data_IF_647668593365
#
_entry.id   IF_647668593365
#
_cell.length_a   1.000
_cell.length_b   1.000
_cell.length_c   1.000
_cell.angle_alpha   90.00
_cell.angle_beta   90.00
_cell.angle_gamma   90.00
#
_symmetry.space_group_name_H-M   'P 1'
#
loop_
_entity.id
_entity.type
_entity.pdbx_description
1 polymer ?
#
# COMPACT_ATOMS: atom_id res chain seq x y z
N UNK A 1 -31.73 -8.66 3.72
CA UNK A 1 -31.28 -7.39 3.29
C UNK A 1 -30.20 -7.05 2.34
N UNK A 2 -30.25 -6.45 1.27
CA UNK A 2 -29.76 -6.23 0.72
C UNK A 2 -29.17 -4.83 1.07
N UNK A 3 -27.73 -4.56 1.08
CA UNK A 3 -27.19 -3.01 1.99
C UNK A 3 -26.77 -2.84 0.76
N UNK A 4 -27.13 -1.90 -0.16
CA UNK A 4 -26.71 -0.58 -1.26
C UNK A 4 -25.93 -0.55 -0.40
N UNK A 5 -24.28 -0.90 -1.01
CA UNK A 5 -23.05 -0.14 -0.02
C UNK A 5 -23.26 1.12 -1.60
N UNK A 6 -23.01 2.27 -1.04
CA UNK A 6 -23.57 3.35 -1.59
C UNK A 6 -21.87 3.61 -1.56
N UNK A 7 -21.46 3.80 -2.85
CA UNK A 7 -20.23 4.74 -3.31
C UNK A 7 -18.84 4.36 -3.08
N UNK A 8 -18.41 3.23 -2.57
CA UNK A 8 -17.07 2.90 -2.11
C UNK A 8 -17.02 2.16 -3.47
N UNK A 9 -15.67 3.29 -3.80
CA UNK A 9 -15.07 2.92 -5.45
C UNK A 9 -13.58 3.09 -4.90
N UNK A 10 -12.47 2.60 -5.82
CA UNK A 10 -11.22 3.07 -5.67
C UNK A 10 -10.85 4.53 -5.84
N UNK A 11 -11.94 5.34 -6.26
CA UNK A 11 -11.57 6.59 -6.60
C UNK A 11 -12.31 7.05 -4.86
N UNK A 12 -13.06 6.89 -4.49
CA UNK A 12 -13.32 7.47 -3.21
C UNK A 12 -12.20 6.62 -2.08
N UNK A 13 -11.68 5.44 -2.10
CA UNK A 13 -10.15 5.34 -1.19
C UNK A 13 -9.07 5.91 -1.53
N UNK A 14 -8.77 6.81 -2.86
CA UNK A 14 -7.63 7.75 -2.89
C UNK A 14 -7.95 8.65 -2.71
N UNK A 15 -9.52 9.31 -2.65
CA UNK A 15 -9.54 10.35 -2.00
C UNK A 15 -9.49 10.17 -0.29
N UNK A 16 -10.02 9.93 0.14
CA UNK A 16 -10.11 9.04 1.57
C UNK A 16 -8.64 8.90 2.41
N UNK A 17 -7.89 8.15 2.05
CA UNK A 17 -6.55 7.82 2.47
C UNK A 17 -5.35 8.83 1.89
N UNK A 18 -5.68 9.94 1.05
CA UNK A 18 -4.72 10.29 0.26
C UNK A 18 -3.79 9.59 -0.70
N UNK A 19 -3.74 8.59 -1.71
CA UNK A 19 -3.12 8.31 -2.33
C UNK A 19 -2.65 8.88 -3.68
N UNK A 20 -1.39 9.38 -3.41
CA UNK A 20 -0.93 9.07 -4.80
C UNK A 20 -1.96 9.26 -5.92
N UNK A 21 -1.64 7.49 -6.15
CA UNK A 21 -2.79 7.26 -7.42
C UNK A 21 -3.09 5.44 -6.76
N UNK A 22 -4.14 5.34 -7.98
CA UNK A 22 -4.04 3.68 -7.41
C UNK A 22 -4.86 3.72 -9.23
N UNK A 23 -3.47 2.40 -9.83
CA UNK A 23 -3.78 2.15 -10.80
C UNK A 23 -4.71 0.82 -10.98
N UNK A 24 -5.39 0.45 -11.93
CA UNK A 24 -5.77 -0.99 -12.09
C UNK A 24 -5.46 -1.70 -13.74
N UNK A 25 -5.04 -3.27 -13.15
CA UNK A 25 -5.22 -3.85 -14.54
C UNK A 25 -5.99 -3.88 -15.49
N UNK A 26 -5.45 -3.92 -16.91
CA UNK A 26 -6.04 -4.11 -17.90
C UNK A 26 -7.03 -5.13 -17.81
N UNK A 27 -7.10 -6.12 -17.61
CA UNK A 27 -7.94 -7.18 -17.35
C UNK A 27 -9.14 -7.65 -16.03
N UNK A 28 -8.62 -6.94 -14.87
CA UNK A 28 -9.58 -6.45 -14.02
C UNK A 28 -10.72 -6.50 -14.20
N UNK A 29 -11.88 -7.11 -14.15
CA UNK A 29 -13.52 -6.54 -14.73
C UNK A 29 -13.97 -5.73 -13.29
N UNK A 30 -15.30 -4.79 -13.74
CA UNK A 30 -15.54 -4.01 -13.11
C UNK A 30 -16.13 -4.93 -11.59
N UNK A 31 -16.53 -6.13 -11.30
CA UNK A 31 -17.39 -7.08 -10.29
C UNK A 31 -16.05 -7.42 -9.89
N UNK A 32 -14.58 -7.59 -10.34
CA UNK A 32 -13.63 -7.77 -9.65
C UNK A 32 -13.10 -6.34 -8.62
N UNK A 33 -12.85 -5.56 -9.80
CA UNK A 33 -12.57 -4.07 -9.29
C UNK A 33 -13.81 -3.44 -7.88
N UNK A 34 -14.93 -3.98 -8.41
CA UNK A 34 -15.75 -3.04 -6.99
C UNK A 34 -15.89 -4.51 -5.60
N UNK A 35 -15.25 -5.47 -5.86
CA UNK A 35 -15.06 -6.39 -4.66
C UNK A 35 -13.89 -6.31 -4.12
N UNK A 36 -12.76 -5.73 -4.76
CA UNK A 36 -11.16 -5.32 -4.36
C UNK A 36 -11.73 -4.40 -3.73
N UNK A 37 -12.46 -3.73 -4.03
CA UNK A 37 -12.79 -1.88 -3.93
C UNK A 37 -13.00 -2.16 -1.98
N UNK A 38 -13.73 -2.91 -1.99
CA UNK A 38 -14.16 -3.58 -0.49
C UNK A 38 -13.45 -3.92 0.19
N UNK A 39 -12.81 -4.98 -0.02
CA UNK A 39 -12.16 -5.62 0.68
C UNK A 39 -11.01 -4.62 0.62
N UNK A 40 -10.07 -3.45 0.06
CA UNK A 40 -8.84 -3.08 0.19
C UNK A 40 -9.32 -1.82 1.35
N UNK A 41 -10.81 -1.46 1.30
CA UNK A 41 -11.04 -0.22 2.29
C UNK A 41 -10.94 -0.68 3.54
N UNK A 42 -11.58 -1.95 3.66
CA UNK A 42 -11.63 -3.07 4.76
C UNK A 42 -10.08 -2.74 5.38
N UNK A 43 -9.53 -3.75 5.07
CA UNK A 43 -8.24 -4.22 5.08
C UNK A 43 -7.01 -2.70 5.61
N UNK A 44 -7.50 -1.65 4.91
CA UNK A 44 -6.66 -0.02 5.05
C UNK A 44 -7.39 0.27 6.18
N UNK A 45 -8.66 0.41 6.80
CA UNK A 45 -9.39 0.76 7.78
C UNK A 45 -8.50 0.02 9.17
N UNK A 46 -8.54 -1.54 8.69
CA UNK A 46 -8.10 -2.37 9.62
C UNK A 46 -6.35 -2.33 10.13
N UNK A 47 -5.90 -1.95 9.29
CA UNK A 47 -4.32 -1.35 9.66
C UNK A 47 -4.58 0.08 9.96
N UNK A 48 -5.25 1.06 9.61
CA UNK A 48 -5.12 2.25 10.54
C UNK A 48 -5.69 2.11 11.87
N UNK A 49 -6.48 1.35 12.48
CA UNK A 49 -6.89 0.91 13.67
C UNK A 49 -6.33 0.70 14.74
N UNK A 50 -5.18 -0.44 13.79
CA UNK A 50 -4.28 -1.41 14.50
C UNK A 50 -2.85 -0.10 14.59
N UNK A 51 -2.89 0.58 13.78
CA UNK A 51 -2.03 1.24 14.03
C UNK A 51 -1.71 2.83 14.63
N UNK A 52 -3.50 3.14 15.41
CA UNK A 52 -3.65 4.40 16.15
C UNK A 52 -3.49 5.23 14.95
N UNK A 53 -3.41 5.60 13.81
CA UNK A 53 -3.31 6.61 13.37
C UNK A 53 -4.14 7.31 12.31
N UNK A 54 -3.95 8.50 11.47
CA UNK A 54 -4.86 9.24 10.72
C UNK A 54 -5.09 8.96 9.49
N UNK A 55 -5.87 8.83 8.73
CA UNK A 55 -6.01 8.32 7.31
C UNK A 55 -4.84 9.04 6.21
N UNK A 56 -4.17 9.43 6.50
CA UNK A 56 -3.01 10.27 5.70
C UNK A 56 -1.75 9.49 6.29
N UNK A 57 -1.36 8.94 7.36
CA UNK A 57 -0.09 7.72 7.83
C UNK A 57 -0.57 6.53 6.86
N UNK A 58 -2.00 6.09 6.21
CA UNK A 58 -1.77 4.95 5.33
C UNK A 58 -1.11 5.42 4.10
N UNK A 59 -1.60 6.36 3.55
CA UNK A 59 -0.87 6.97 2.04
C UNK A 59 0.94 7.29 2.17
N UNK A 60 1.55 6.89 3.63
CA UNK A 60 2.32 8.49 4.12
C UNK A 60 2.52 9.88 3.33
N UNK A 61 1.33 10.51 3.94
CA UNK A 61 1.68 11.33 3.84
C UNK A 61 1.24 11.81 2.22
N UNK A 62 0.61 11.00 1.06
CA UNK A 62 0.67 10.81 0.07
C UNK A 62 1.61 10.74 -1.03
N UNK A 63 2.56 10.05 -0.12
CA UNK A 63 3.69 9.82 -1.15
C UNK A 63 3.49 8.19 -2.03
N UNK A 64 2.40 7.59 -1.55
CA UNK A 64 2.31 6.13 -1.75
C UNK A 64 1.35 5.91 -2.46
N UNK A 65 1.73 5.05 -3.35
CA UNK A 65 1.03 4.87 -4.54
C UNK A 65 0.13 2.90 -4.26
N UNK A 66 -0.89 2.95 -4.95
CA UNK A 66 -1.14 1.60 -5.25
C UNK A 66 -2.04 0.70 -7.09
N UNK A 67 -1.00 -0.28 -6.70
CA UNK A 67 -1.07 -1.16 -8.17
C UNK A 67 -2.35 -1.96 -8.10
N UNK A 68 -3.18 -2.45 -8.74
CA UNK A 68 -4.14 -3.66 -8.50
C UNK A 68 -4.27 -4.66 -9.81
N UNK A 69 -4.20 -5.65 -9.57
CA UNK A 69 -3.94 -6.91 -10.69
C UNK A 69 -3.07 -6.60 -12.02
N UNK A 70 -2.26 -5.88 -11.38
CA UNK A 70 -0.99 -5.35 -12.84
C UNK A 70 -0.10 -5.75 -12.61
N UNK A 71 0.37 -6.48 -14.09
CA UNK A 71 1.83 -7.40 -13.97
C UNK A 71 2.12 -8.33 -12.99
N UNK A 72 0.93 -9.03 -12.46
CA UNK A 72 1.38 -10.26 -11.61
C UNK A 72 2.73 -11.34 -12.45
N UNK A 73 3.22 -11.32 -11.41
CA UNK A 73 3.92 -12.88 -11.74
C UNK A 73 3.77 -14.08 -10.81
N UNK A 74 3.59 -15.88 -11.31
CA UNK A 74 3.53 -16.70 -10.28
C UNK A 74 3.95 -16.58 -9.18
N UNK A 75 3.22 -17.22 -8.43
CA UNK A 75 3.43 -16.99 -6.76
C UNK A 75 3.84 -15.84 -5.62
N UNK A 76 3.67 -14.78 -6.72
CA UNK A 76 3.74 -13.63 -6.01
C UNK A 76 2.14 -12.75 -5.61
N UNK A 77 2.00 -12.60 -4.13
CA UNK A 77 0.43 -12.00 -4.28
C UNK A 77 0.82 -10.30 -3.94
N UNK A 78 1.58 -10.25 -3.43
CA UNK A 78 1.69 -8.57 -3.22
C UNK A 78 3.60 -8.11 -3.46
N UNK A 79 3.57 -6.59 -3.87
CA UNK A 79 5.25 -6.75 -3.54
C UNK A 79 4.96 -5.05 -3.34
N UNK A 80 6.18 -4.32 -2.68
CA UNK A 80 6.25 -2.85 -2.22
C UNK A 80 7.19 -2.70 -3.77
N UNK A 81 7.12 -1.77 -4.20
CA UNK A 81 8.33 -0.86 -5.22
C UNK A 81 8.89 0.25 -4.43
N UNK A 82 10.18 0.24 -4.39
CA UNK A 82 10.64 1.51 -3.72
C UNK A 82 10.43 2.94 -4.77
N UNK A 83 10.97 2.08 -5.93
CA UNK A 83 11.64 3.10 -7.07
C UNK A 83 10.37 3.83 -7.31
N UNK A 84 8.91 3.56 -7.75
CA UNK A 84 8.22 4.11 -8.21
C UNK A 84 6.95 4.29 -6.48
N UNK A 85 7.62 4.00 -5.27
CA UNK A 85 6.83 4.27 -4.30
C UNK A 85 5.49 3.52 -4.31
N UNK A 86 5.40 2.22 -5.19
CA UNK A 86 3.84 1.52 -5.40
C UNK A 86 3.63 0.20 -4.75
N UNK A 87 2.66 0.07 -3.80
CA UNK A 87 2.49 -1.46 -3.85
C UNK A 87 1.76 -1.60 -4.44
N UNK A 88 2.04 -2.70 -4.98
CA UNK A 88 1.54 -3.72 -6.24
C UNK A 88 1.00 -4.79 -5.67
N UNK A 89 -0.19 -5.78 -6.03
CA UNK A 89 -1.16 -6.71 -5.09
C UNK A 89 -1.92 -7.06 -6.18
N UNK A 90 -2.08 -8.61 -6.22
CA UNK A 90 -2.37 -9.28 -7.55
C UNK A 90 -3.91 -9.14 -6.80
N UNK A 91 -4.70 -9.80 -8.40
CA UNK A 91 -6.01 -9.97 -7.70
C UNK A 91 -6.49 -10.99 -6.41
N UNK A 92 -5.75 -11.67 -6.26
CA UNK A 92 -5.92 -12.95 -5.45
C UNK A 92 -5.49 -12.53 -3.72
N UNK A 93 -4.48 -10.88 -3.87
CA UNK A 93 -3.79 -10.51 -2.36
C UNK A 93 -4.89 -10.61 -1.69
N UNK A 94 -4.53 -11.18 -0.27
CA UNK A 94 -5.41 -11.07 1.20
C UNK A 94 -5.01 -10.13 2.06
N UNK A 95 -5.56 -9.58 2.68
CA UNK A 95 -4.88 -8.62 3.70
C UNK A 95 -3.91 -8.76 4.59
N UNK A 96 -2.98 -9.46 4.89
CA UNK A 96 -1.60 -9.96 5.00
C UNK A 96 -1.04 -9.45 4.44
N UNK A 97 -0.88 -9.69 3.04
CA UNK A 97 -0.24 -8.82 2.17
C UNK A 97 -0.05 -7.38 1.91
N UNK A 98 -1.43 -7.10 1.91
CA UNK A 98 -1.13 -5.37 2.12
C UNK A 98 -0.84 -4.98 3.15
N UNK A 99 -0.49 -5.60 4.46
CA UNK A 99 0.02 -5.02 5.37
C UNK A 99 1.25 -5.10 5.57
N UNK A 100 1.83 -6.54 5.27
CA UNK A 100 3.10 -6.45 4.59
C UNK A 100 3.85 -5.81 4.11
N UNK A 101 3.48 -5.56 2.94
CA UNK A 101 3.68 -4.27 1.45
C UNK A 101 3.84 -3.00 2.34
N UNK A 102 2.57 -2.74 3.07
CA UNK A 102 2.37 -1.05 3.96
C UNK A 102 4.07 -1.07 4.94
N UNK A 103 4.51 -2.05 5.13
CA UNK A 103 5.81 -2.28 6.67
C UNK A 103 6.65 -1.59 5.63
N UNK A 104 7.12 -2.47 4.30
CA UNK A 104 8.13 -2.31 3.44
C UNK A 104 7.92 -0.86 2.76
N UNK A 105 6.99 -0.37 2.58
CA UNK A 105 7.02 1.26 2.31
C UNK A 105 7.03 2.22 3.54
N UNK A 106 6.68 1.86 4.73
CA UNK A 106 7.36 2.50 5.82
C UNK A 106 8.68 2.44 5.94
N UNK A 107 8.84 1.27 6.23
CA UNK A 107 10.25 0.93 6.42
C UNK A 107 11.47 1.92 5.26
N UNK A 108 10.93 1.89 4.32
CA UNK A 108 11.14 2.78 3.27
C UNK A 108 10.92 4.28 3.49
N UNK A 109 10.13 4.59 3.68
CA UNK A 109 9.43 6.12 3.92
C UNK A 109 10.32 6.61 5.13
N UNK A 110 11.15 5.84 6.33
CA UNK A 110 11.49 6.08 7.48
C UNK A 110 12.96 5.97 7.16
N UNK A 111 13.46 5.97 5.95
CA UNK A 111 14.97 5.67 5.66
C UNK A 111 15.48 6.82 5.43
N UNK A 112 14.72 8.19 4.81
CA UNK A 112 15.42 9.34 4.47
C UNK A 112 14.83 10.72 5.43
N UNK A 113 14.31 10.11 6.84
CA UNK A 113 14.02 10.76 7.85
C UNK A 113 14.49 10.11 8.38
N UNK A 114 15.42 9.54 9.09
CA UNK A 114 15.74 8.65 10.13
C UNK A 114 17.84 9.02 9.74
N UNK A 115 17.85 9.06 8.64
CA UNK A 115 19.35 8.99 8.35
C UNK A 115 19.83 10.21 6.86
N UNK A 116 20.47 11.02 7.41
CA UNK A 116 20.72 12.18 6.75
C UNK A 116 22.24 12.32 4.89
N UNK A 117 22.23 11.17 5.48
CA UNK A 117 22.74 10.34 3.61
C UNK A 117 22.42 9.20 3.49
N UNK A 118 21.75 8.89 2.23
CA UNK A 118 20.95 7.45 1.91
C UNK A 118 21.20 7.64 0.17
N UNK A 119 21.31 6.36 -0.17
CA UNK A 119 20.68 5.77 -1.70
C UNK A 119 19.20 5.97 -1.63
N UNK A 120 18.74 6.49 -2.49
CA UNK A 120 17.23 6.24 -2.80
C UNK A 120 16.29 5.25 -2.55
N UNK A 121 17.14 4.20 -2.17
CA UNK A 121 16.72 2.84 -2.37
C UNK A 121 16.94 1.92 -1.00
N UNK A 122 16.89 2.73 0.06
CA UNK A 122 17.75 2.63 1.25
C UNK A 122 16.39 2.23 2.08
N UNK A 123 16.75 1.24 3.08
CA UNK A 123 15.40 1.13 4.48
C UNK A 123 16.19 1.69 5.33
N UNK A 124 15.06 1.94 6.53
CA UNK A 124 15.78 2.24 7.40
C UNK A 124 16.23 1.01 8.42
N UNK A 125 15.75 0.29 8.55
CA UNK A 125 15.77 -0.72 9.44
C UNK A 125 17.37 -1.58 8.89
N UNK A 126 17.49 -1.71 7.52
CA UNK A 126 18.45 -2.02 7.24
C UNK A 126 20.30 -1.29 7.68
N UNK A 127 19.68 0.21 7.66
CA UNK A 127 20.47 1.11 7.76
C UNK A 127 21.13 1.24 9.25
N UNK A 128 19.57 0.97 10.68
CA UNK A 128 20.12 0.83 11.69
C UNK A 128 21.40 -0.66 12.18
N UNK A 129 20.78 -1.21 11.38
CA UNK A 129 22.13 -2.54 11.60
C UNK A 129 23.29 -2.30 11.25
N UNK A 130 23.30 -1.79 10.35
CA UNK A 130 24.77 -1.14 9.68
C UNK A 130 25.61 0.26 10.44
N UNK A 131 24.36 0.82 10.93
CA UNK A 131 24.94 2.10 11.87
C UNK A 131 25.76 1.81 12.81
N UNK A 132 25.45 1.15 13.75
CA UNK A 132 25.63 0.01 15.03
C UNK A 132 27.19 -0.21 14.69
N UNK A 133 27.50 -0.62 13.34
CA UNK A 133 28.74 -0.92 13.38
C UNK A 133 30.13 0.46 12.89
N UNK A 134 29.71 1.38 12.89
CA UNK A 134 30.90 3.09 13.26
C UNK A 134 30.72 3.05 14.27
#
# INVERSE_FOLDING_TARGET
MNVKVNGLSFVTIRRQFDFRGIEMGRWVTTEERDRAALNFHQALTDLMAVLQGPEVLISLRGSLGLQFGKGGRPGVAAHYMPATRQLALAKNAGAGSLAHEWYHAFDHYMGDKMFPILGAQSFASANWLTSTKM
#
